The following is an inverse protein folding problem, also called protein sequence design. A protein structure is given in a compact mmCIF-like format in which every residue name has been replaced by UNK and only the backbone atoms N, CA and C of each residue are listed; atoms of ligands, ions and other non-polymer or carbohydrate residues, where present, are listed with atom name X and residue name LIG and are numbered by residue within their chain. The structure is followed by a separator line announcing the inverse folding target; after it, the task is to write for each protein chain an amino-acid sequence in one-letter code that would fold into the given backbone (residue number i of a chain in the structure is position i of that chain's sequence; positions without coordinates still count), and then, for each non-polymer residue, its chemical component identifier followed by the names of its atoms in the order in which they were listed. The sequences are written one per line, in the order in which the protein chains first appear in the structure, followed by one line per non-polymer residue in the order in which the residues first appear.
data_IF_551064935309
#
_entry.id   IF_551064935309
#
_cell.length_a   1.000
_cell.length_b   1.000
_cell.length_c   1.000
_cell.angle_alpha   90.00
_cell.angle_beta   90.00
_cell.angle_gamma   90.00
#
_symmetry.space_group_name_H-M   'P 1'
#
loop_
_entity.id
_entity.type
_entity.pdbx_description
1 polymer ?
#
# COMPACT_ATOMS: atom_id res chain seq x y z
N UNK A 1 -38.46 1.96 -21.31
CA UNK A 1 -37.08 3.01 -21.81
C UNK A 1 -36.89 3.17 -19.92
N UNK A 2 -35.54 2.21 -20.02
CA UNK A 2 -35.34 2.29 -18.40
C UNK A 2 -33.62 2.51 -18.78
N UNK A 3 -32.87 3.63 -18.43
CA UNK A 3 -31.68 4.21 -18.97
C UNK A 3 -30.92 3.31 -17.46
N UNK A 4 -29.98 2.67 -17.61
CA UNK A 4 -29.09 1.86 -17.08
C UNK A 4 -27.83 2.87 -17.24
N UNK A 5 -27.42 3.67 -15.92
CA UNK A 5 -26.59 4.63 -15.33
C UNK A 5 -25.12 3.11 -15.47
N UNK A 6 -24.00 3.18 -16.26
CA UNK A 6 -23.20 2.18 -16.18
C UNK A 6 -22.61 2.82 -14.65
N UNK A 7 -22.10 1.51 -14.11
CA UNK A 7 -21.00 2.04 -12.84
C UNK A 7 -19.86 2.65 -12.81
N UNK A 8 -19.67 3.59 -12.18
CA UNK A 8 -18.44 4.13 -12.65
C UNK A 8 -16.94 3.01 -12.23
N UNK A 9 -17.29 1.70 -11.55
CA UNK A 9 -16.11 1.12 -11.00
C UNK A 9 -15.59 -0.07 -12.39
N UNK A 10 -14.90 0.19 -13.77
CA UNK A 10 -14.57 -0.79 -14.45
C UNK A 10 -13.22 0.39 -15.06
N UNK A 11 -12.24 0.10 -13.85
CA UNK A 11 -10.52 0.43 -14.36
C UNK A 11 -9.78 -0.59 -14.24
N UNK A 12 -9.47 -1.51 -15.36
CA UNK A 12 -8.49 -2.68 -14.64
C UNK A 12 -7.18 -2.49 -14.43
N UNK A 13 -6.27 -3.42 -13.29
CA UNK A 13 -5.13 -3.28 -13.54
C UNK A 13 -5.32 -4.61 -13.17
N UNK A 14 -4.17 -5.50 -13.66
CA UNK A 14 -3.99 -6.88 -14.34
C UNK A 14 -3.16 -7.49 -12.72
N UNK A 15 -3.55 -7.31 -11.44
CA UNK A 15 -3.58 -7.96 -9.88
C UNK A 15 -4.48 -7.75 -9.28
N UNK A 16 -5.42 -8.79 -10.11
CA UNK A 16 -7.03 -9.29 -9.01
C UNK A 16 -6.66 -9.69 -7.09
N UNK A 17 -6.11 -8.71 -6.81
CA UNK A 17 -5.63 -9.65 -5.30
C UNK A 17 -6.50 -8.72 -4.18
N UNK A 18 -6.80 -7.38 -4.31
CA UNK A 18 -7.16 -6.30 -3.60
C UNK A 18 -6.54 -4.71 -3.43
N UNK A 19 -7.75 -4.03 -2.92
CA UNK A 19 -6.52 -2.33 -2.93
C UNK A 19 -6.18 -1.68 -1.88
N UNK A 20 -6.40 -3.12 -1.00
CA UNK A 20 -5.78 -2.86 0.50
C UNK A 20 -3.95 -2.72 0.08
N UNK A 21 -3.66 -2.23 0.71
CA UNK A 21 -2.21 -1.87 1.19
C UNK A 21 -1.49 -1.43 2.64
N UNK A 22 -0.12 -1.92 2.93
CA UNK A 22 0.69 -1.65 3.98
C UNK A 22 0.59 0.19 4.02
N UNK A 23 -0.01 0.29 5.47
CA UNK A 23 0.25 2.07 5.50
C UNK A 23 -1.21 2.44 5.69
N UNK A 24 -2.13 1.40 4.89
CA UNK A 24 -3.88 2.34 5.06
C UNK A 24 -4.27 2.19 6.27
N UNK A 25 -5.48 3.22 6.27
CA UNK A 25 -6.30 2.49 7.73
C UNK A 25 -7.60 2.32 6.96
N UNK A 26 -7.86 1.23 8.05
CA UNK A 26 -9.28 0.08 7.73
C UNK A 26 -9.81 0.18 8.94
N UNK A 27 -11.18 -0.43 8.50
CA UNK A 27 -11.81 -1.05 9.62
C UNK A 27 -12.21 -2.37 9.99
N UNK A 28 -12.07 -2.52 10.88
CA UNK A 28 -12.61 -4.22 11.01
C UNK A 28 -13.91 -4.06 10.90
N UNK A 29 -14.85 -4.73 10.22
CA UNK A 29 -15.94 -4.58 9.95
C UNK A 29 -16.49 -5.62 11.16
N UNK A 30 -16.16 -6.44 11.80
CA UNK A 30 -17.01 -7.22 12.55
C UNK A 30 -16.89 -5.96 14.19
N UNK A 31 -15.98 -5.11 13.75
CA UNK A 31 -16.13 -4.51 15.84
C UNK A 31 -16.28 -2.94 15.00
N UNK A 32 -16.13 -2.31 13.86
CA UNK A 32 -16.49 -1.24 13.85
C UNK A 32 -15.37 -0.51 14.34
N UNK A 33 -13.98 -0.61 14.18
CA UNK A 33 -12.86 -0.02 14.73
C UNK A 33 -11.97 0.16 13.67
N UNK A 34 -11.03 1.34 14.03
CA UNK A 34 -9.72 1.81 12.94
C UNK A 34 -8.98 0.89 13.30
N UNK A 35 -8.09 0.73 12.28
CA UNK A 35 -7.08 -0.42 12.34
C UNK A 35 -5.55 1.05 11.03
N UNK A 36 -4.45 0.44 11.86
CA UNK A 36 -3.86 0.85 10.60
C UNK A 36 -2.70 -1.18 9.92
N UNK A 37 -3.07 -0.92 8.48
CA UNK A 37 -1.97 -1.83 8.40
C UNK A 37 -0.66 -2.06 7.72
N UNK A 38 -0.34 -2.99 8.77
CA UNK A 38 1.82 -2.56 8.77
C UNK A 38 1.90 -3.15 7.63
N UNK A 39 1.50 -4.68 7.46
CA UNK A 39 2.40 -5.73 6.00
C UNK A 39 1.10 -6.31 5.24
N UNK A 40 1.10 -6.75 4.67
CA UNK A 40 0.73 -8.11 3.65
C UNK A 40 1.21 -9.04 3.48
N UNK A 41 0.87 -10.24 3.60
CA UNK A 41 1.41 -11.30 4.41
C UNK A 41 2.10 -12.03 2.93
N UNK A 42 3.49 -12.62 2.88
CA UNK A 42 3.93 -13.06 2.68
C UNK A 42 4.23 -14.26 2.72
N UNK A 43 4.56 -15.23 1.89
CA UNK A 43 4.76 -16.80 1.97
C UNK A 43 6.70 -17.05 1.77
N UNK A 44 7.06 -18.18 2.29
CA UNK A 44 8.37 -18.56 2.27
C UNK A 44 9.18 -18.01 1.00
N UNK A 45 8.49 -18.08 -0.01
CA UNK A 45 8.81 -17.91 -1.27
C UNK A 45 9.05 -16.16 -1.35
N UNK A 46 8.80 -15.63 -0.89
CA UNK A 46 8.52 -14.07 -0.48
C UNK A 46 7.41 -13.57 -1.49
N UNK A 47 6.51 -14.41 -1.91
CA UNK A 47 5.47 -13.84 -2.78
C UNK A 47 4.29 -14.01 -1.77
N UNK A 48 3.37 -13.07 -2.26
CA UNK A 48 1.83 -12.70 -1.58
C UNK A 48 0.89 -14.00 -1.41
N UNK A 49 1.00 -14.00 -0.20
CA UNK A 49 0.17 -15.40 0.09
C UNK A 49 -1.58 -15.25 0.75
N UNK A 50 -2.01 -16.41 0.60
CA UNK A 50 -3.58 -16.76 1.07
C UNK A 50 -4.08 -16.78 2.18
N UNK A 51 -5.06 -16.64 2.93
CA UNK A 51 -5.03 -17.54 4.08
C UNK A 51 -5.68 -18.70 4.39
N UNK A 52 -5.29 -19.41 3.17
CA UNK A 52 -4.94 -21.34 3.68
C UNK A 52 -3.77 -21.28 3.95
N UNK A 53 -2.28 -20.62 2.92
CA UNK A 53 -1.19 -20.52 3.58
C UNK A 53 -0.52 -19.92 4.83
N UNK A 54 -0.95 -18.98 5.03
CA UNK A 54 -1.35 -18.07 6.27
C UNK A 54 -1.52 -19.10 7.59
N UNK A 55 -2.53 -20.02 7.72
CA UNK A 55 -3.59 -20.62 8.21
C UNK A 55 -2.58 -21.99 8.62
N UNK A 56 -1.67 -23.03 7.18
CA UNK A 56 -1.34 -23.92 7.31
C UNK A 56 0.36 -23.41 7.88
N UNK A 57 0.65 -22.26 8.16
CA UNK A 57 1.90 -22.11 8.33
C UNK A 57 1.81 -21.63 10.11
N UNK A 58 0.88 -21.06 10.90
CA UNK A 58 0.48 -20.63 11.60
C UNK A 58 -0.23 -21.11 12.94
N UNK A 59 -0.54 -22.79 12.29
CA UNK A 59 -1.51 -23.90 12.78
C UNK A 59 -2.71 -23.41 13.43
N UNK A 60 -3.65 -22.32 12.65
CA UNK A 60 -4.97 -21.79 13.27
C UNK A 60 -5.55 -21.05 12.26
N UNK A 61 -6.59 -22.22 12.49
CA UNK A 61 -8.10 -21.69 10.76
C UNK A 61 -8.63 -20.19 10.65
N UNK A 62 -7.81 -19.81 10.06
CA UNK A 62 -8.02 -17.96 10.01
C UNK A 62 -9.77 -17.95 9.78
N UNK A 63 -10.04 -18.44 8.79
CA UNK A 63 -11.15 -18.49 7.92
C UNK A 63 -12.12 -18.61 8.93
N UNK A 64 -12.25 -19.67 9.37
CA UNK A 64 -13.13 -20.30 10.74
C UNK A 64 -13.45 -19.39 12.09
N UNK A 65 -12.45 -18.38 12.25
CA UNK A 65 -12.76 -17.48 12.63
C UNK A 65 -14.66 -16.75 13.09
N UNK A 66 -15.12 -16.92 14.00
CA UNK A 66 -16.71 -16.57 13.76
C UNK A 66 -17.02 -15.10 13.20
N UNK A 67 -16.21 -14.52 13.54
CA UNK A 67 -16.05 -12.82 12.60
C UNK A 67 -15.69 -12.86 11.29
N UNK A 68 -14.38 -13.27 11.10
CA UNK A 68 -14.11 -14.12 9.74
C UNK A 68 -15.06 -14.64 8.94
N UNK A 69 -15.63 -15.75 9.15
CA UNK A 69 -16.86 -16.74 8.36
C UNK A 69 -18.03 -15.66 7.94
N UNK A 70 -18.34 -14.97 9.08
CA UNK A 70 -19.48 -14.17 9.06
C UNK A 70 -19.31 -13.40 7.94
N UNK A 71 -18.52 -12.62 7.93
CA UNK A 71 -17.94 -11.88 6.93
C UNK A 71 -17.57 -12.19 5.43
N UNK A 72 -17.88 -13.63 5.23
CA UNK A 72 -17.29 -14.17 4.06
C UNK A 72 -15.36 -14.94 3.59
N UNK A 73 -15.02 -14.40 4.93
CA UNK A 73 -13.79 -15.13 4.76
C UNK A 73 -13.47 -16.35 3.46
N UNK A 74 -12.57 -15.96 2.81
CA UNK A 74 -12.63 -17.43 2.54
C UNK A 74 -10.87 -18.03 2.13
N UNK A 75 -10.53 -19.15 1.77
CA UNK A 75 -9.17 -19.46 1.50
C UNK A 75 -8.30 -18.42 0.81
N UNK A 76 -8.62 -18.14 -0.25
CA UNK A 76 -8.24 -17.26 -0.92
C UNK A 76 -7.80 -16.04 -0.69
N UNK A 77 -8.48 -15.13 0.31
CA UNK A 77 -8.61 -14.20 0.83
C UNK A 77 -6.63 -13.50 0.95
N UNK A 78 -6.42 -12.27 0.12
CA UNK A 78 -5.27 -12.00 0.84
C UNK A 78 -5.21 -11.48 2.60
N UNK A 79 -4.13 -11.90 3.19
CA UNK A 79 -4.01 -12.10 4.85
C UNK A 79 -3.50 -10.60 5.06
N UNK A 80 -3.52 -9.80 6.04
CA UNK A 80 -2.91 -8.46 6.42
C UNK A 80 -2.69 -8.46 7.70
N UNK A 81 -1.81 -7.98 7.86
CA UNK A 81 -1.18 -7.99 9.62
C UNK A 81 -1.77 -6.24 9.62
N UNK A 82 -2.53 -6.43 10.84
CA UNK A 82 -3.22 -5.11 11.25
C UNK A 82 -3.02 -4.87 12.76
N UNK A 83 -3.24 -3.62 12.90
CA UNK A 83 -2.82 -3.04 14.59
C UNK A 83 -3.99 -2.01 14.89
N UNK A 84 -4.60 -2.27 16.12
CA UNK A 84 -5.76 -1.21 16.76
C UNK A 84 -5.38 0.13 17.14
N UNK A 85 -6.15 1.33 16.60
CA UNK A 85 -5.76 2.40 16.81
C UNK A 85 -6.63 3.11 17.41
N UNK A 86 -7.11 2.20 19.07
CA UNK A 86 -8.29 2.59 19.90
C UNK A 86 -8.38 3.85 20.42
N UNK A 87 -7.11 4.06 20.77
CA UNK A 87 -7.36 5.08 22.06
C UNK A 87 -6.33 5.81 21.82
N UNK A 88 -5.67 7.29 21.53
CA UNK A 88 -4.83 7.98 21.84
C UNK A 88 -4.09 8.03 22.80
N UNK A 89 -4.44 7.71 24.01
CA UNK A 89 -3.77 7.51 24.76
C UNK A 89 -3.30 5.84 25.41
N UNK A 90 -2.98 4.99 24.46
CA UNK A 90 -2.85 3.96 24.40
C UNK A 90 -1.59 3.38 22.74
N UNK A 91 -0.45 2.98 23.72
CA UNK A 91 -0.04 2.80 22.32
C UNK A 91 0.12 1.50 21.86
N UNK A 92 -0.40 0.98 20.71
CA UNK A 92 -0.48 -0.07 19.78
C UNK A 92 0.44 -1.21 20.51
N UNK A 93 0.09 -2.71 20.90
CA UNK A 93 1.10 -3.36 21.39
C UNK A 93 0.78 -4.79 20.88
N UNK A 94 -0.19 -5.00 20.00
CA UNK A 94 -0.12 -6.35 19.92
C UNK A 94 -0.72 -6.13 18.21
N UNK A 95 -0.36 -6.91 16.82
CA UNK A 95 -0.99 -7.13 15.70
C UNK A 95 -1.39 -8.25 15.74
N UNK A 96 -2.50 -8.26 14.83
CA UNK A 96 -3.12 -9.34 14.25
C UNK A 96 -3.21 -9.85 12.86
N UNK A 97 -3.26 -10.64 12.77
CA UNK A 97 -3.82 -11.22 11.10
C UNK A 97 -5.47 -11.01 11.05
N UNK A 98 -5.73 -10.41 9.92
CA UNK A 98 -7.07 -10.31 8.98
C UNK A 98 -6.86 -10.81 7.93
N UNK A 99 -7.84 -11.77 7.00
CA UNK A 99 -8.28 -11.63 5.78
C UNK A 99 -8.72 -10.35 5.48
N UNK A 100 -8.88 -10.04 4.21
CA UNK A 100 -8.97 -9.13 3.31
C UNK A 100 -10.72 -8.65 3.16
N UNK A 101 -11.73 -9.59 3.41
CA UNK A 101 -12.92 -9.64 3.16
C UNK A 101 -13.44 -9.32 4.55
N UNK A 102 -12.54 -8.81 5.95
CA UNK A 102 -12.78 -8.42 6.68
C UNK A 102 -12.62 -6.99 7.33
N UNK A 103 -11.90 -6.65 6.37
CA UNK A 103 -11.34 -4.86 6.17
C UNK A 103 -12.19 -3.97 5.47
N UNK A 104 -12.75 -3.23 5.80
CA UNK A 104 -13.61 -2.03 4.78
C UNK A 104 -12.36 -0.90 4.78
N UNK A 105 -11.35 -0.88 3.57
CA UNK A 105 -10.25 0.72 3.31
C UNK A 105 -10.83 1.62 3.41
N UNK A 106 -10.08 2.43 4.23
CA UNK A 106 -10.67 4.07 4.24
C UNK A 106 -9.44 4.58 3.47
N UNK A 107 -10.54 5.34 2.59
CA UNK A 107 -9.65 6.10 1.40
C UNK A 107 -9.46 7.12 1.41
N UNK A 108 -8.42 7.44 2.85
CA UNK A 108 -7.60 8.34 2.87
C UNK A 108 -7.28 9.41 2.56
N UNK A 109 -6.79 8.95 1.45
CA UNK A 109 -6.24 9.78 -0.60
C UNK A 109 -7.12 11.12 -0.44
N UNK A 110 -8.48 10.81 -0.89
CA UNK A 110 -9.48 11.60 -0.83
C UNK A 110 -9.05 13.21 -0.01
N UNK A 111 -8.43 12.83 1.34
CA UNK A 111 -8.62 14.22 1.96
C UNK A 111 -7.23 15.25 1.54
N UNK A 112 -6.31 14.43 0.71
CA UNK A 112 -4.96 14.73 0.41
C UNK A 112 -4.75 14.74 -1.43
N UNK A 113 -5.77 15.47 -1.88
CA UNK A 113 -6.30 15.82 -3.15
C UNK A 113 -6.30 14.19 -3.82
N UNK A 114 -6.36 13.34 -3.59
CA UNK A 114 -6.71 11.85 -3.95
C UNK A 114 -5.37 10.79 -4.27
N UNK A 115 -4.46 11.54 -3.61
CA UNK A 115 -3.32 10.81 -3.49
C UNK A 115 -2.60 10.58 -2.28
N UNK A 116 -2.00 8.88 -1.74
CA UNK A 116 -1.33 8.38 -1.08
C UNK A 116 -0.79 9.24 0.35
N UNK A 117 -0.77 9.90 1.20
CA UNK A 117 0.22 10.86 2.06
C UNK A 117 1.51 10.27 1.99
N UNK A 118 2.27 8.87 1.81
CA UNK A 118 3.22 8.27 1.89
C UNK A 118 3.70 8.36 0.59
N UNK A 119 3.08 7.94 -0.41
CA UNK A 119 3.36 8.23 -2.24
C UNK A 119 3.79 9.62 -2.39
N UNK A 120 3.17 10.83 -1.48
CA UNK A 120 3.48 11.87 -2.22
C UNK A 120 4.59 12.48 -1.35
N UNK A 121 4.95 11.71 0.08
CA UNK A 121 6.42 12.42 0.62
C UNK A 121 7.11 11.93 0.21
N UNK A 122 7.19 10.41 -0.59
CA UNK A 122 8.52 9.61 -0.95
C UNK A 122 8.35 10.54 -2.27
N UNK A 123 7.49 10.61 -3.16
CA UNK A 123 7.78 11.65 -4.53
C UNK A 123 8.87 12.62 -4.15
N UNK A 124 8.34 13.44 -3.16
CA UNK A 124 9.00 14.60 -3.32
C UNK A 124 10.37 15.02 -2.44
N UNK A 125 10.75 13.44 -1.55
CA UNK A 125 12.18 13.09 -1.22
C UNK A 125 12.77 12.90 -2.56
N UNK A 126 12.32 12.46 -3.37
CA UNK A 126 13.14 11.76 -4.59
C UNK A 126 13.40 12.59 -5.26
N UNK A 127 12.34 13.45 -5.46
CA UNK A 127 12.17 14.89 -6.62
C UNK A 127 13.56 15.46 -6.13
N UNK A 128 13.67 15.91 -4.71
CA UNK A 128 14.56 16.88 -4.27
C UNK A 128 16.09 15.86 -4.26
N UNK A 129 16.22 14.99 -4.34
CA UNK A 129 17.46 13.84 -4.19
C UNK A 129 17.84 13.74 -5.78
N UNK A 130 16.95 14.16 -6.57
CA UNK A 130 17.14 13.94 -7.88
C UNK A 130 17.35 15.15 -8.55
N UNK A 131 16.63 16.52 -8.13
CA UNK A 131 17.57 18.11 -8.32
C UNK A 131 18.44 17.43 -8.35
N UNK A 132 18.90 17.88 -6.50
CA UNK A 132 20.61 17.98 -6.12
C UNK A 132 21.49 16.98 -6.83
N UNK A 133 21.04 15.68 -7.12
CA UNK A 133 22.24 15.17 -8.22
C UNK A 133 22.19 15.85 -9.45
N UNK A 134 21.40 16.23 -9.96
CA UNK A 134 21.41 17.02 -11.54
C UNK A 134 21.96 18.58 -11.27
N UNK A 135 22.12 19.18 -10.10
CA UNK A 135 22.98 20.29 -10.01
C UNK A 135 24.51 19.63 -9.71
N UNK A 136 24.76 18.55 -9.46
CA UNK A 136 25.79 17.90 -9.39
C UNK A 136 26.74 17.28 -11.06
N UNK A 137 26.19 16.56 -11.47
CA UNK A 137 25.97 15.95 -13.12
C UNK A 137 25.63 15.03 -13.52
N UNK A 138 25.16 15.12 -14.78
CA UNK A 138 23.87 14.01 -14.97
C UNK A 138 24.17 12.32 -14.91
N UNK A 139 25.46 12.09 -14.68
CA UNK A 139 25.69 10.38 -14.13
C UNK A 139 25.50 10.57 -13.03
N UNK A 140 25.28 11.51 -11.89
CA UNK A 140 24.81 11.41 -10.37
C UNK A 140 23.40 11.03 -9.92
N UNK A 141 22.46 11.32 -11.67
CA UNK A 141 21.33 10.99 -11.48
C UNK A 141 20.94 9.80 -12.32
N UNK A 142 21.58 9.38 -12.58
CA UNK A 142 21.67 7.58 -12.71
C UNK A 142 22.21 6.98 -11.56
N UNK A 143 22.84 7.38 -11.04
CA UNK A 143 23.45 6.65 -10.05
C UNK A 143 22.43 6.80 -9.08
N UNK A 144 21.74 8.17 -8.67
CA UNK A 144 20.55 8.02 -7.64
C UNK A 144 19.40 7.17 -8.06
N UNK A 145 19.15 7.11 -9.27
CA UNK A 145 17.89 6.68 -10.12
C UNK A 145 18.66 5.01 -9.91
N UNK A 146 19.93 4.15 -10.05
CA UNK A 146 20.05 3.05 -9.78
C UNK A 146 19.59 2.19 -8.45
N UNK A 147 20.08 3.38 -7.07
CA UNK A 147 20.37 2.65 -6.03
C UNK A 147 18.54 3.28 -4.98
N UNK A 148 17.72 3.69 -6.25
CA UNK A 148 16.54 4.12 -5.44
C UNK A 148 15.84 2.65 -5.99
N UNK A 149 16.00 2.04 -7.72
CA UNK A 149 15.36 1.49 -7.82
C UNK A 149 16.14 -0.43 -6.81
N UNK A 150 17.18 -0.45 -6.75
CA UNK A 150 17.75 -1.58 -6.03
C UNK A 150 17.41 -1.62 -4.71
N UNK A 151 17.11 -0.10 -3.81
CA UNK A 151 16.67 -0.09 -2.60
C UNK A 151 15.19 -0.32 -2.54
N UNK A 152 14.32 -0.11 -3.74
CA UNK A 152 12.92 -0.60 -4.05
C UNK A 152 12.98 -2.11 -3.85
N UNK A 153 14.08 -2.78 -4.52
CA UNK A 153 13.84 -4.45 -4.58
C UNK A 153 14.25 -4.67 -3.29
N UNK A 154 14.79 -4.07 -2.16
CA UNK A 154 15.27 -4.65 -1.06
C UNK A 154 14.58 -4.36 -0.39
N UNK A 155 13.95 -3.36 0.07
CA UNK A 155 13.07 -2.80 1.26
C UNK A 155 11.63 -3.33 1.26
N UNK A 156 11.37 -3.96 2.33
CA UNK A 156 9.67 -4.49 2.53
C UNK A 156 8.81 -3.46 2.17
N UNK A 157 9.34 -2.22 2.38
CA UNK A 157 8.63 -0.93 2.35
C UNK A 157 8.87 -0.70 0.85
N UNK A 158 7.84 -1.20 -0.34
CA UNK A 158 8.00 -0.92 -1.58
C UNK A 158 7.73 0.31 -2.03
N UNK A 159 9.00 1.45 -2.22
CA UNK A 159 9.06 2.24 -3.15
C UNK A 159 8.20 2.27 -4.36
N UNK A 160 7.38 2.34 -4.92
CA UNK A 160 6.06 2.47 -5.47
C UNK A 160 7.76 2.60 -6.66
N UNK A 161 7.51 2.05 -8.41
CA UNK A 161 8.60 2.46 -8.73
C UNK A 161 8.23 3.91 -9.62
N UNK A 162 6.79 3.82 -9.90
CA UNK A 162 6.37 4.54 -10.44
C UNK A 162 6.15 6.09 -9.63
N UNK A 163 6.42 6.40 -8.14
CA UNK A 163 7.02 7.32 -7.41
C UNK A 163 8.64 7.77 -7.75
N UNK A 164 9.27 6.66 -8.36
CA UNK A 164 10.79 6.64 -8.74
C UNK A 164 10.81 7.90 -10.35
N UNK A 165 10.03 7.39 -11.05
CA UNK A 165 10.03 7.71 -12.38
C UNK A 165 9.07 9.03 -12.62
N UNK A 166 8.33 9.31 -11.33
CA UNK A 166 7.56 10.43 -11.61
C UNK A 166 8.27 11.79 -10.59
N UNK A 167 9.27 11.16 -9.86
CA UNK A 167 10.25 12.11 -9.53
C UNK A 167 11.46 13.02 -10.36
N UNK A 168 11.35 11.37 -10.74
CA UNK A 168 12.53 11.92 -11.99
C UNK A 168 12.55 13.00 -12.92
N UNK A 169 10.75 12.57 -13.51
CA UNK A 169 10.47 13.35 -14.31
C UNK A 169 9.88 14.91 -14.37
N UNK A 170 9.45 15.28 -12.95
CA UNK A 170 9.38 16.16 -11.80
C UNK A 170 10.59 17.11 -12.18
N UNK A 171 11.77 16.51 -11.20
CA UNK A 171 13.09 17.02 -11.39
C UNK A 171 13.64 17.32 -13.09
N UNK A 172 13.45 16.70 -14.00
CA UNK A 172 14.25 17.40 -15.20
C UNK A 172 12.90 18.40 -15.59
N UNK A 173 11.17 18.60 -15.53
CA UNK A 173 11.03 19.55 -15.93
C UNK A 173 11.51 20.67 -14.76
N UNK A 174 11.77 20.69 -13.42
CA UNK A 174 12.23 21.87 -13.05
C UNK A 174 13.12 22.52 -13.70
N UNK A 175 14.40 21.63 -13.88
CA UNK A 175 15.86 22.32 -14.25
C UNK A 175 15.33 22.75 -15.79
N UNK A 176 14.18 22.35 -16.72
CA UNK A 176 13.97 22.87 -17.89
C UNK A 176 12.77 24.15 -17.83
N UNK A 177 12.12 24.26 -16.72
CA UNK A 177 11.04 25.17 -16.85
C UNK A 177 11.40 26.52 -15.76
N UNK A 178 13.07 26.26 -15.06
CA UNK A 178 13.36 27.67 -14.32
C UNK A 178 13.93 28.90 -15.48
N UNK A 179 13.50 28.83 -16.23
CA UNK A 179 13.59 30.48 -17.61
C UNK A 179 12.45 30.88 -17.48
N UNK A 180 11.48 32.39 -16.81
CA UNK A 180 11.20 32.94 -17.16
C UNK A 180 11.34 33.80 -16.30
#
# INVERSE_FOLDING_TARGET
MTDEFPSPFSGGSTDERTDIKPGDIVLDLAQGRPMHVLEQYENDDGEFGDAQEWSDENDYELTENYANDRLGASKSDAVFECVYCSNIKSEPNKTYAFPESRLGRVETEAADGGRQVFDRIVTQVLEELFLRAAEDDEQAVDVVERYVKDASAQLDSKIPITSVHEARELAEVAQFGGEE
#
